data_IF_208557423430
#
_entry.id   IF_208557423430
#
_cell.length_a   1.000
_cell.length_b   1.000
_cell.length_c   1.000
_cell.angle_alpha   90.00
_cell.angle_beta   90.00
_cell.angle_gamma   90.00
#
_symmetry.space_group_name_H-M   'P 1'
#
loop_
_entity.id
_entity.type
_entity.pdbx_description
1 polymer ?
#
# COMPACT_ATOMS: atom_id res chain seq x y z
N UNK A 1 13.39 -7.10 -30.24
CA UNK A 1 11.65 -7.31 -29.87
C UNK A 1 11.35 -7.59 -28.48
N UNK A 2 10.69 -6.81 -27.78
CA UNK A 2 10.23 -7.03 -26.47
C UNK A 2 9.84 -8.15 -25.61
N UNK A 3 10.54 -8.82 -24.88
CA UNK A 3 10.51 -10.51 -24.35
C UNK A 3 8.63 -10.27 -23.49
N UNK A 4 8.36 -11.31 -24.45
CA UNK A 4 6.79 -11.37 -23.51
C UNK A 4 6.69 -11.25 -21.58
N UNK A 5 8.03 -12.38 -20.91
CA UNK A 5 8.19 -12.26 -19.94
C UNK A 5 8.70 -10.53 -18.95
N UNK A 6 8.87 -9.41 -20.31
CA UNK A 6 9.14 -7.74 -19.68
C UNK A 6 7.78 -7.74 -19.78
N UNK A 7 6.53 -7.99 -20.80
CA UNK A 7 5.46 -6.95 -20.61
C UNK A 7 4.94 -7.54 -19.54
N UNK A 8 4.82 -9.07 -19.29
CA UNK A 8 3.69 -9.73 -17.94
C UNK A 8 4.44 -9.13 -16.95
N UNK A 9 5.96 -8.71 -16.91
CA UNK A 9 6.01 -8.26 -15.74
C UNK A 9 5.96 -6.85 -15.04
N UNK A 10 5.75 -6.32 -16.56
CA UNK A 10 5.35 -4.73 -16.51
C UNK A 10 4.02 -4.45 -16.02
N UNK A 11 2.68 -5.53 -16.74
CA UNK A 11 1.42 -5.99 -16.37
C UNK A 11 1.20 -6.07 -14.63
N UNK A 12 2.26 -7.07 -14.33
CA UNK A 12 2.22 -7.00 -12.87
C UNK A 12 2.34 -5.91 -11.76
N UNK A 13 3.62 -5.45 -12.26
CA UNK A 13 3.93 -4.20 -11.85
C UNK A 13 3.12 -3.25 -11.63
N UNK A 14 1.95 -2.75 -13.06
CA UNK A 14 0.64 -1.66 -12.50
C UNK A 14 -0.05 -2.14 -11.78
N UNK A 15 -0.36 -3.79 -11.88
CA UNK A 15 -1.30 -4.69 -11.08
C UNK A 15 -1.49 -3.94 -9.32
N UNK A 16 -0.17 -4.72 -8.79
CA UNK A 16 -0.14 -4.71 -7.86
C UNK A 16 0.58 -3.44 -7.17
N UNK A 17 1.02 -2.48 -7.91
CA UNK A 17 1.50 -0.74 -7.42
C UNK A 17 0.09 0.13 -6.97
N UNK A 18 -0.81 -0.04 -8.65
CA UNK A 18 -1.89 0.79 -9.02
C UNK A 18 -3.28 0.11 -8.31
N UNK A 19 -4.05 -1.39 -9.04
CA UNK A 19 -4.82 -1.44 -9.49
C UNK A 19 -5.02 -2.06 -7.54
N UNK A 20 -4.17 -3.12 -7.10
CA UNK A 20 -4.39 -3.59 -5.95
C UNK A 20 -4.66 -2.39 -4.72
N UNK A 21 -3.45 -1.59 -4.57
CA UNK A 21 -4.19 -0.48 -3.57
C UNK A 21 -5.40 0.36 -3.97
N UNK A 22 -5.97 0.55 -4.70
CA UNK A 22 -7.51 1.21 -5.15
C UNK A 22 -8.11 0.02 -5.16
N UNK A 23 -8.07 -1.04 -5.36
CA UNK A 23 -9.16 -2.14 -5.01
C UNK A 23 -9.57 -2.50 -3.55
N UNK A 24 -8.43 -1.78 -2.79
CA UNK A 24 -8.34 -2.21 -1.09
C UNK A 24 -8.89 -1.14 -0.56
N UNK A 25 -8.10 0.10 -0.81
CA UNK A 25 -9.24 1.26 -0.83
C UNK A 25 -10.60 1.63 -0.67
N UNK A 26 -11.30 0.93 -2.11
CA UNK A 26 -12.30 0.67 -2.39
C UNK A 26 -13.10 -0.07 -1.27
N UNK A 27 -12.46 -1.31 -1.61
CA UNK A 27 -13.14 -2.51 -0.14
C UNK A 27 -13.37 -1.62 1.02
N UNK A 28 -12.15 -1.15 1.28
CA UNK A 28 -12.35 -0.69 3.01
C UNK A 28 -13.21 0.51 3.23
N UNK A 29 -13.24 1.01 1.80
CA UNK A 29 -14.20 2.27 2.38
C UNK A 29 -15.60 1.57 2.16
N UNK A 30 -16.15 0.83 1.29
CA UNK A 30 -17.53 0.50 0.68
C UNK A 30 -18.00 -0.48 2.55
N UNK A 31 -16.49 -1.48 2.87
CA UNK A 31 -16.92 -2.00 4.36
C UNK A 31 -16.96 -0.85 5.66
N UNK A 32 -17.23 0.61 5.13
CA UNK A 32 -17.29 1.75 6.29
C UNK A 32 -15.97 1.22 7.26
N UNK A 33 -15.04 0.64 6.73
CA UNK A 33 -13.38 0.84 7.78
C UNK A 33 -12.69 2.08 7.47
N UNK A 34 -12.69 2.67 6.63
CA UNK A 34 -11.87 4.18 5.91
C UNK A 34 -13.12 5.16 5.71
N UNK A 35 -12.41 5.89 6.01
CA UNK A 35 -13.31 7.07 5.12
C UNK A 35 -12.68 7.71 3.98
N UNK A 36 -13.89 8.05 3.20
CA UNK A 36 -13.87 8.28 1.25
C UNK A 36 -13.02 9.59 1.72
N UNK A 37 -13.26 10.26 2.70
CA UNK A 37 -12.60 11.84 2.80
C UNK A 37 -10.80 11.70 3.19
N UNK A 38 -10.95 11.29 3.41
CA UNK A 38 -9.44 11.03 4.35
C UNK A 38 -8.37 10.32 3.05
N UNK A 39 -9.15 9.75 1.88
CA UNK A 39 -8.43 9.00 1.29
C UNK A 39 -8.38 9.95 0.26
N UNK A 40 -9.31 11.15 0.09
CA UNK A 40 -9.44 12.39 -0.95
C UNK A 40 -8.36 12.83 -0.71
N UNK A 41 -8.22 13.64 0.70
CA UNK A 41 -7.55 14.47 1.03
C UNK A 41 -6.07 13.72 1.08
N UNK A 42 -5.94 12.59 1.08
CA UNK A 42 -4.42 12.36 0.74
C UNK A 42 -3.68 12.44 -0.48
N UNK A 43 -4.85 11.69 -1.33
CA UNK A 43 -4.33 11.77 -3.01
C UNK A 43 -4.35 13.16 -3.13
N UNK A 44 -5.14 14.28 -2.84
CA UNK A 44 -5.02 15.83 -3.37
C UNK A 44 -3.45 16.44 -2.98
N UNK A 45 -3.56 16.12 -1.60
CA UNK A 45 -2.42 16.92 -0.89
C UNK A 45 -1.11 16.28 -1.55
N UNK A 46 -1.10 15.24 -1.66
CA UNK A 46 0.24 13.83 -2.56
C UNK A 46 0.18 15.06 -3.84
N UNK A 47 -0.58 15.30 -4.34
CA UNK A 47 -0.59 16.05 -5.92
C UNK A 47 -0.16 17.58 -5.67
N UNK A 48 -0.53 17.98 -5.52
CA UNK A 48 -0.44 19.78 -4.86
C UNK A 48 1.12 19.89 -5.02
N UNK A 49 0.82 19.42 -3.00
CA UNK A 49 1.96 19.52 -2.83
C UNK A 49 3.46 19.05 -3.17
N UNK A 50 3.87 17.83 -4.26
CA UNK A 50 4.18 17.07 -4.59
C UNK A 50 4.98 17.79 -6.31
N UNK A 51 3.33 17.91 -7.09
CA UNK A 51 3.68 18.08 -8.69
C UNK A 51 3.71 19.89 -8.21
N UNK A 52 2.87 20.48 -7.81
CA UNK A 52 2.69 22.03 -8.07
C UNK A 52 3.54 22.72 -7.08
N UNK A 53 4.69 22.25 -6.08
CA UNK A 53 5.20 23.05 -5.19
C UNK A 53 6.18 22.76 -5.29
N UNK A 54 6.94 21.42 -4.87
CA UNK A 54 8.10 20.98 -4.64
C UNK A 54 8.74 20.90 -6.12
N UNK A 55 8.22 20.51 -7.23
CA UNK A 55 8.90 20.51 -8.60
C UNK A 55 9.20 21.53 -8.93
N UNK A 56 8.55 22.78 -8.86
CA UNK A 56 8.86 24.11 -9.52
C UNK A 56 9.86 24.60 -8.58
N UNK A 57 9.96 24.43 -7.36
CA UNK A 57 10.65 24.34 -5.80
C UNK A 57 12.54 23.83 -6.85
N UNK A 58 12.56 22.56 -6.90
CA UNK A 58 13.81 21.76 -7.40
C UNK A 58 14.16 22.79 -8.67
N UNK A 59 12.98 23.13 -9.59
CA UNK A 59 13.48 23.63 -10.71
C UNK A 59 14.40 24.95 -10.58
N UNK A 60 13.41 25.80 -9.69
CA UNK A 60 14.14 27.42 -9.33
C UNK A 60 15.73 26.72 -8.16
N UNK A 61 15.93 25.64 -7.46
CA UNK A 61 16.96 25.48 -7.12
C UNK A 61 18.18 24.94 -7.84
N UNK A 62 17.97 24.36 -8.90
CA UNK A 62 19.15 23.65 -9.81
C UNK A 62 19.06 24.72 -10.74
N UNK A 63 18.79 25.91 -11.12
CA UNK A 63 19.76 27.16 -11.63
C UNK A 63 20.62 27.88 -10.89
N UNK A 64 21.00 27.27 -9.11
CA UNK A 64 21.88 28.21 -8.48
C UNK A 64 23.00 27.05 -9.34
N UNK A 65 24.55 27.17 -9.83
CA UNK A 65 25.38 26.50 -10.19
C UNK A 65 26.65 25.39 -9.28
N UNK A 66 25.63 26.16 -7.92
CA UNK A 66 26.81 25.44 -6.39
C UNK A 66 25.47 24.24 -6.52
N UNK A 67 24.47 24.43 -6.52
CA UNK A 67 23.51 23.27 -6.26
C UNK A 67 23.67 22.15 -7.68
N UNK A 68 23.79 22.88 -8.85
CA UNK A 68 23.63 22.17 -10.06
C UNK A 68 24.98 21.06 -10.02
N UNK A 69 25.85 21.70 -9.37
CA UNK A 69 27.51 20.76 -9.35
C UNK A 69 27.05 19.97 -8.03
N UNK A 70 26.82 20.42 -7.17
CA UNK A 70 26.48 19.14 -5.98
C UNK A 70 25.63 17.96 -6.46
N UNK A 71 24.32 18.25 -7.18
CA UNK A 71 23.81 17.40 -6.94
C UNK A 71 24.18 16.26 -8.42
N UNK A 72 24.95 16.81 -8.99
CA UNK A 72 26.36 15.65 -10.35
C UNK A 72 26.55 15.02 -9.69
N UNK A 73 26.54 15.19 -8.24
CA UNK A 73 27.49 13.71 -7.13
C UNK A 73 26.10 13.13 -6.38
N UNK A 74 26.52 11.63 -6.70
CA UNK A 74 25.38 10.88 -5.87
C UNK A 74 24.88 11.15 -4.55
N UNK A 75 26.18 11.33 -3.87
CA UNK A 75 25.31 11.66 -2.30
C UNK A 75 24.70 12.83 -2.56
N UNK A 76 24.98 13.46 -3.22
CA UNK A 76 24.40 15.44 -3.64
C UNK A 76 23.05 15.10 -3.88
N UNK A 77 23.26 14.34 -4.84
CA UNK A 77 21.54 14.23 -5.75
C UNK A 77 20.77 13.33 -4.78
N UNK A 78 21.20 12.54 -4.08
CA UNK A 78 20.30 11.65 -3.16
C UNK A 78 20.34 12.87 -1.51
N UNK A 79 20.89 13.27 -1.22
CA UNK A 79 20.51 14.74 -0.05
C UNK A 79 19.65 15.26 -0.26
N UNK A 80 19.62 16.24 -1.90
CA UNK A 80 19.19 17.23 -2.66
C UNK A 80 17.32 16.67 -2.32
N UNK A 81 17.10 15.34 -2.81
CA UNK A 81 16.28 14.43 -3.24
C UNK A 81 15.34 14.16 -1.79
N UNK A 82 16.17 13.57 -1.10
CA UNK A 82 15.79 13.03 -0.02
C UNK A 82 15.15 14.02 1.50
N UNK A 83 16.28 15.66 1.11
CA UNK A 83 15.57 16.55 2.29
C UNK A 83 14.45 17.23 1.77
N UNK A 84 14.29 17.21 0.02
CA UNK A 84 12.91 18.14 -0.25
C UNK A 84 11.93 17.33 -0.17
N UNK A 85 11.74 15.72 -0.53
CA UNK A 85 10.72 14.88 -0.16
C UNK A 85 10.60 14.93 1.25
N UNK A 86 11.38 14.46 1.66
CA UNK A 86 11.04 14.16 3.53
C UNK A 86 10.23 15.84 4.09
N UNK A 87 10.70 16.75 3.13
CA UNK A 87 10.35 18.28 3.95
C UNK A 87 8.32 18.35 3.36
N UNK A 88 8.47 17.96 2.15
CA UNK A 88 7.23 18.82 1.26
C UNK A 88 5.94 17.70 1.61
N UNK A 89 6.42 16.20 1.76
CA UNK A 89 5.47 15.07 1.87
C UNK A 89 4.79 15.02 3.68
N UNK A 90 5.73 15.39 4.06
CA UNK A 90 5.59 15.79 5.89
C UNK A 90 4.77 16.68 6.07
N UNK A 91 5.23 18.29 5.15
CA UNK A 91 4.29 18.91 5.09
C UNK A 91 3.01 19.06 4.63
N UNK A 92 2.63 18.03 3.43
CA UNK A 92 1.72 17.63 2.69
C UNK A 92 0.54 16.72 4.20
N UNK A 93 1.27 15.67 4.74
CA UNK A 93 0.35 15.19 5.44
C UNK A 93 -0.07 16.00 6.66
N UNK A 94 1.21 16.96 7.41
CA UNK A 94 0.66 17.57 8.46
C UNK A 94 -0.61 18.71 7.93
N UNK A 95 -0.55 19.22 6.50
CA UNK A 95 -1.35 20.34 6.47
C UNK A 95 -2.94 19.78 6.10
N UNK A 96 -2.99 18.78 5.38
CA UNK A 96 -4.04 17.65 4.60
C UNK A 96 -4.69 17.34 5.85
N UNK A 97 -3.54 17.05 7.08
CA UNK A 97 -4.59 16.61 8.59
C UNK A 97 -5.12 17.48 9.19
N UNK A 98 -4.20 18.60 9.34
CA UNK A 98 -4.86 19.98 10.31
C UNK A 98 -5.78 20.59 10.03
N UNK A 99 -5.59 20.92 8.58
CA UNK A 99 -6.35 21.76 7.83
C UNK A 99 -7.75 21.07 6.83
N UNK A 100 -7.87 19.90 6.85
CA UNK A 100 -9.19 19.40 6.42
C UNK A 100 -9.92 18.10 7.46
N UNK A 101 -8.64 17.06 7.96
CA UNK A 101 -9.08 16.01 8.76
C UNK A 101 -9.90 16.01 10.49
N UNK A 102 -9.18 17.76 10.65
CA UNK A 102 -8.74 17.94 11.76
C UNK A 102 -10.09 19.32 11.88
N UNK A 103 -10.32 20.18 11.25
CA UNK A 103 -10.99 21.16 10.93
C UNK A 103 -12.66 20.91 11.61
N UNK A 104 -13.03 22.04 12.50
CA UNK A 104 -14.80 21.94 12.72
C UNK A 104 -14.68 21.30 13.98
N UNK A 105 -13.48 20.75 15.02
CA UNK A 105 -13.77 20.29 16.24
C UNK A 105 -13.89 18.83 16.06
N UNK A 106 -13.51 18.38 14.87
CA UNK A 106 -13.51 16.95 14.59
C UNK A 106 -11.84 16.13 14.87
N UNK A 107 -12.21 15.43 15.65
CA UNK A 107 -10.95 14.78 16.34
C UNK A 107 -10.35 13.94 14.93
N UNK A 108 -9.35 13.71 14.86
CA UNK A 108 -8.41 12.84 13.83
C UNK A 108 -8.04 11.01 14.35
N UNK A 109 -8.80 10.17 13.46
CA UNK A 109 -9.21 9.01 14.10
C UNK A 109 -7.66 8.23 13.76
N UNK A 110 -7.53 7.20 14.25
CA UNK A 110 -6.18 5.95 13.56
C UNK A 110 -6.89 6.07 12.23
N UNK A 111 -7.99 5.22 11.74
CA UNK A 111 -8.68 4.88 10.77
C UNK A 111 -8.78 6.02 9.33
N UNK A 112 -8.36 7.28 10.03
CA UNK A 112 -8.10 8.71 9.38
C UNK A 112 -6.87 8.87 8.56
N UNK A 113 -5.60 8.01 9.24
CA UNK A 113 -4.22 8.06 9.16
C UNK A 113 -4.23 7.03 7.97
N UNK A 114 -4.98 5.99 8.08
CA UNK A 114 -5.04 4.80 7.32
C UNK A 114 -5.17 5.34 5.84
N UNK A 115 -7.00 5.85 5.85
CA UNK A 115 -7.17 6.07 4.77
C UNK A 115 -6.48 7.29 3.91
N UNK A 116 -5.99 8.18 4.65
CA UNK A 116 -4.89 9.30 4.23
C UNK A 116 -3.64 9.06 3.58
N UNK A 117 -2.85 7.44 4.39
CA UNK A 117 -1.91 7.34 3.33
C UNK A 117 -2.09 6.64 2.80
N UNK A 118 -3.08 5.81 2.25
CA UNK A 118 -3.13 4.93 1.18
C UNK A 118 -3.64 5.84 -0.07
N UNK A 119 -4.65 6.66 -0.22
CA UNK A 119 -4.77 7.65 -1.11
C UNK A 119 -3.55 8.53 -1.33
N UNK A 120 -3.11 8.66 -0.26
CA UNK A 120 -1.12 9.36 -0.52
C UNK A 120 -0.62 8.56 -1.42
N UNK A 121 -0.44 6.78 -1.27
CA UNK A 121 0.41 5.88 -1.71
C UNK A 121 0.06 5.93 -2.96
N UNK A 122 -1.59 5.82 -3.50
CA UNK A 122 -2.08 5.94 -4.58
C UNK A 122 -1.51 7.09 -5.49
N UNK A 123 -1.81 8.28 -5.27
CA UNK A 123 -1.36 9.82 -5.97
C UNK A 123 0.30 8.85 -6.42
N UNK A 124 1.21 9.10 -4.65
CA UNK A 124 2.22 8.83 -5.13
C UNK A 124 2.86 7.57 -6.84
N UNK A 125 2.20 6.70 -6.23
CA UNK A 125 2.23 5.70 -7.48
C UNK A 125 1.99 6.29 -9.02
N UNK A 126 1.02 6.86 -8.78
CA UNK A 126 0.54 7.16 -10.39
C UNK A 126 1.24 8.37 -10.88
N UNK A 127 1.57 9.13 -9.86
CA UNK A 127 2.76 10.02 -10.82
C UNK A 127 4.18 9.52 -10.77
N UNK A 128 4.27 9.19 -9.77
CA UNK A 128 5.74 8.52 -10.35
C UNK A 128 6.49 7.60 -10.93
N UNK A 129 5.41 6.66 -11.01
CA UNK A 129 5.92 5.36 -11.77
C UNK A 129 4.49 4.74 -12.81
N UNK A 130 3.28 5.76 -12.71
CA UNK A 130 2.13 4.62 -13.22
C UNK A 130 2.07 5.14 -14.65
N UNK A 131 2.32 6.72 -14.88
CA UNK A 131 2.57 6.91 -16.74
C UNK A 131 3.63 6.88 -16.73
N UNK A 132 4.87 6.09 -16.39
CA UNK A 132 5.91 5.60 -17.01
C UNK A 132 6.03 4.15 -17.81
N UNK A 133 5.68 3.34 -16.78
CA UNK A 133 4.86 1.90 -16.77
C UNK A 133 3.55 1.75 -17.62
N UNK A 134 2.88 2.57 -18.26
CA UNK A 134 1.96 2.62 -18.79
C UNK A 134 2.37 2.74 -20.18
N UNK A 135 3.08 4.17 -20.31
CA UNK A 135 3.91 4.73 -21.27
C UNK A 135 5.02 2.89 -22.43
N UNK A 136 5.72 2.49 -21.27
CA UNK A 136 6.38 1.76 -21.84
C UNK A 136 5.71 0.33 -21.88
N UNK A 137 3.90 -0.01 -21.38
CA UNK A 137 3.95 -0.82 -21.92
C UNK A 137 3.91 -0.76 -23.38
N UNK A 138 2.52 0.28 -23.45
CA UNK A 138 2.13 0.88 -25.13
C UNK A 138 3.62 0.82 -25.71
N UNK A 139 4.73 1.54 -25.46
CA UNK A 139 5.52 1.21 -26.69
C UNK A 139 6.52 -0.44 -27.09
N UNK A 140 6.21 -0.87 -25.43
CA UNK A 140 6.18 -2.37 -26.13
C UNK A 140 5.46 -3.17 -27.50
N UNK A 141 4.08 -2.92 -26.87
CA UNK A 141 3.37 -3.38 -27.86
C UNK A 141 3.70 -2.76 -29.27
N UNK A 142 3.56 -1.26 -29.21
CA UNK A 142 4.01 -0.92 -30.16
C UNK A 142 4.99 -1.14 -31.22
N UNK A 143 6.31 -1.36 -30.47
CA UNK A 143 7.85 -2.17 -30.94
C UNK A 143 7.55 -3.69 -31.69
N UNK A 144 6.75 -4.23 -30.87
CA UNK A 144 6.28 -5.39 -31.54
C UNK A 144 5.86 -5.69 -32.39
N UNK A 145 4.90 -4.96 -32.87
CA UNK A 145 4.02 -4.89 -34.09
C UNK A 145 4.55 -4.28 -35.46
N UNK A 146 5.33 -2.82 -35.07
CA UNK A 146 5.34 -2.21 -35.97
C UNK A 146 7.24 -1.98 -35.88
N UNK A 147 7.75 -2.61 -35.28
CA UNK A 147 9.30 -2.29 -35.39
C UNK A 147 9.79 -0.95 -34.82
N UNK A 148 11.12 -0.79 -34.64
CA UNK A 148 11.99 0.32 -34.46
C UNK A 148 12.04 0.99 -35.16
N UNK A 149 11.65 1.14 -36.39
CA UNK A 149 12.05 2.17 -37.72
C UNK A 149 10.69 3.41 -37.78
N UNK A 150 9.52 2.71 -37.35
CA UNK A 150 7.97 3.39 -37.38
C UNK A 150 8.04 4.55 -35.77
N UNK A 151 9.06 3.75 -34.84
CA UNK A 151 8.94 4.32 -33.54
C UNK A 151 10.45 5.80 -33.67
N UNK A 152 11.07 5.26 -34.46
CA UNK A 152 11.98 6.99 -34.47
C UNK A 152 11.47 7.72 -35.57
N UNK A 153 10.74 7.34 -36.90
CA UNK A 153 10.45 8.59 -37.32
C UNK A 153 9.35 9.73 -36.56
N UNK A 154 8.44 8.70 -35.74
CA UNK A 154 7.75 10.00 -34.61
C UNK A 154 8.92 10.73 -33.67
N UNK A 155 9.59 10.10 -33.24
CA UNK A 155 10.21 10.60 -31.58
C UNK A 155 11.51 11.15 -32.19
N UNK A 156 12.37 10.89 -33.41
CA UNK A 156 13.80 10.79 -33.59
C UNK A 156 14.58 9.70 -33.19
N UNK A 157 15.68 9.32 -33.88
CA UNK A 157 16.55 8.28 -33.89
C UNK A 157 16.67 7.84 -32.44
N UNK A 158 17.48 8.89 -31.72
CA UNK A 158 18.08 8.66 -30.40
C UNK A 158 17.14 8.15 -29.33
N UNK A 159 15.77 9.00 -29.13
CA UNK A 159 14.66 8.85 -28.43
C UNK A 159 14.24 7.35 -28.54
N UNK A 160 13.84 7.11 -29.80
CA UNK A 160 13.71 5.34 -29.85
C UNK A 160 14.84 4.40 -30.04
N UNK A 161 15.95 5.07 -30.17
CA UNK A 161 16.73 3.22 -29.74
C UNK A 161 17.19 3.54 -28.14
N UNK A 162 16.86 4.36 -26.88
CA UNK A 162 17.00 4.63 -25.85
C UNK A 162 15.90 3.74 -25.22
N UNK A 163 14.83 4.26 -26.04
CA UNK A 163 13.25 3.27 -25.19
C UNK A 163 13.35 1.98 -25.44
N UNK A 164 13.93 1.52 -26.98
CA UNK A 164 14.72 0.46 -27.32
C UNK A 164 15.02 -0.66 -25.86
N UNK A 165 16.30 0.01 -25.86
CA UNK A 165 17.19 -0.73 -25.12
C UNK A 165 16.59 -0.64 -23.57
N UNK A 166 16.18 0.12 -23.21
CA UNK A 166 15.30 0.05 -21.84
C UNK A 166 14.79 -0.93 -21.82
N UNK A 167 13.50 -0.90 -23.23
CA UNK A 167 13.13 -2.23 -22.70
C UNK A 167 13.55 -3.81 -23.50
N UNK A 168 14.34 -3.77 -23.95
CA UNK A 168 14.90 -4.84 -24.04
C UNK A 168 16.27 -5.46 -23.49
N UNK A 169 16.80 -4.31 -23.17
CA UNK A 169 18.28 -4.64 -22.07
C UNK A 169 17.65 -4.92 -20.77
N UNK A 170 16.59 -4.73 -20.38
CA UNK A 170 16.18 -4.33 -19.11
C UNK A 170 16.18 -6.20 -18.88
N UNK A 171 16.29 -6.58 -17.48
CA UNK A 171 15.55 -8.01 -17.27
C UNK A 171 13.71 -8.23 -16.27
N UNK A 172 13.27 -9.09 -17.68
CA UNK A 172 12.11 -8.84 -16.76
C UNK A 172 11.85 -9.03 -15.42
N UNK A 173 12.75 -9.36 -14.73
CA UNK A 173 12.55 -9.80 -13.20
C UNK A 173 12.76 -8.39 -12.77
N UNK A 174 13.58 -7.26 -13.06
CA UNK A 174 13.67 -5.76 -12.70
C UNK A 174 12.06 -4.99 -13.04
N UNK A 175 11.84 -4.94 -13.72
CA UNK A 175 10.73 -4.86 -14.19
C UNK A 175 9.92 -4.83 -13.20
N UNK A 176 9.25 -6.54 -12.54
CA UNK A 176 8.35 -6.59 -11.62
C UNK A 176 8.84 -6.65 -9.99
N UNK A 177 10.04 -5.67 -9.76
CA UNK A 177 10.81 -5.35 -8.57
C UNK A 177 9.92 -4.44 -8.15
N UNK A 178 9.86 -3.49 -9.60
CA UNK A 178 9.01 -1.86 -8.87
C UNK A 178 7.43 -2.35 -8.63
N UNK A 179 6.68 -3.43 -8.88
CA UNK A 179 6.01 -3.56 -8.05
C UNK A 179 5.87 -3.97 -7.02
N UNK A 180 7.03 -4.81 -6.73
CA UNK A 180 6.94 -5.93 -5.08
C UNK A 180 7.36 -4.76 -4.48
N UNK A 181 8.12 -3.65 -4.89
CA UNK A 181 8.95 -2.27 -4.34
C UNK A 181 7.55 -1.45 -3.15
N UNK A 182 6.72 -1.06 -4.51
CA UNK A 182 5.38 -0.31 -4.36
C UNK A 182 4.34 -0.75 -2.97
N UNK A 183 4.12 -2.39 -3.12
CA UNK A 183 3.14 -2.83 -1.91
C UNK A 183 4.01 -2.37 -0.45
N UNK A 184 5.52 -2.57 -0.02
CA UNK A 184 6.48 -2.17 0.92
C UNK A 184 6.37 -0.35 0.98
N UNK A 185 6.07 -0.01 -0.15
CA UNK A 185 5.91 1.76 0.05
C UNK A 185 4.87 1.94 0.24
N UNK A 186 3.55 1.41 -0.02
CA UNK A 186 2.67 1.60 0.50
C UNK A 186 2.26 1.58 1.87
N UNK A 187 2.91 0.35 2.47
CA UNK A 187 2.71 0.47 3.88
C UNK A 187 3.74 1.65 4.78
N UNK A 188 4.89 1.91 4.20
CA UNK A 188 5.65 3.07 4.88
C UNK A 188 5.20 4.28 4.69
N UNK A 189 4.10 4.77 3.61
CA UNK A 189 3.28 5.63 3.85
C UNK A 189 2.37 6.02 4.22
N UNK A 190 1.50 4.42 5.07
CA UNK A 190 0.57 4.55 5.67
C UNK A 190 1.40 4.87 6.75
N UNK A 191 1.72 4.41 7.51
CA UNK A 191 2.81 4.17 9.13
C UNK A 191 3.78 5.64 9.00
N UNK A 192 4.05 6.43 8.04
CA UNK A 192 4.32 7.69 8.34
C UNK A 192 2.98 8.73 8.77
N UNK A 193 2.53 8.49 7.42
CA UNK A 193 1.09 9.24 7.65
C UNK A 193 0.28 9.04 9.06
N UNK A 194 0.36 7.75 9.71
CA UNK A 194 -0.02 7.50 10.81
C UNK A 194 1.16 7.99 12.25
N UNK A 195 2.31 8.26 12.11
CA UNK A 195 2.90 9.08 12.83
C UNK A 195 2.70 11.12 12.64
N UNK A 196 2.82 11.77 11.56
CA UNK A 196 2.24 12.65 11.14
C UNK A 196 0.66 12.68 12.35
N UNK A 197 0.32 11.96 11.83
CA UNK A 197 -1.48 11.96 12.67
C UNK A 197 -1.56 11.78 14.07
N UNK A 198 -0.63 10.54 14.92
CA UNK A 198 -0.38 10.81 15.90
C UNK A 198 0.29 11.98 16.85
N UNK A 199 1.17 12.47 15.94
CA UNK A 199 1.82 14.14 16.51
C UNK A 199 0.56 15.08 16.53
N UNK A 200 -0.32 15.32 15.47
CA UNK A 200 -1.28 15.95 15.60
C UNK A 200 -2.19 15.60 16.68
N UNK A 201 -2.53 14.85 16.97
CA UNK A 201 -3.49 14.06 18.23
C UNK A 201 -3.02 14.54 19.56
N UNK A 202 -1.26 14.17 19.62
CA UNK A 202 -0.95 14.55 21.02
C UNK A 202 -0.26 15.78 21.01
N UNK A 203 -0.26 16.61 20.12
CA UNK A 203 0.07 18.26 19.89
C UNK A 203 1.48 18.35 20.34
N UNK A 204 1.79 17.24 19.61
CA UNK A 204 3.51 16.93 19.98
C UNK A 204 3.92 16.59 18.46
N UNK A 205 5.29 17.91 18.53
CA UNK A 205 6.29 17.44 16.72
C UNK A 205 7.11 16.25 17.05
N UNK A 206 7.33 15.46 18.23
CA UNK A 206 7.91 14.63 18.08
C UNK A 206 8.14 13.39 16.93
N UNK A 207 6.73 12.93 17.09
CA UNK A 207 5.93 11.92 16.08
C UNK A 207 6.43 12.41 14.31
N UNK A 208 5.99 13.85 14.10
CA UNK A 208 6.35 14.39 13.14
C UNK A 208 7.60 14.46 12.72
N UNK A 209 8.26 14.86 13.74
CA UNK A 209 10.04 14.78 12.70
C UNK A 209 10.35 13.68 12.88
N UNK A 210 10.00 12.29 13.62
CA UNK A 210 10.08 11.04 13.32
C UNK A 210 9.84 10.42 11.79
N UNK A 211 8.36 10.76 11.29
CA UNK A 211 8.13 10.38 9.86
C UNK A 211 8.55 11.29 9.28
N UNK A 212 9.58 12.51 9.27
CA UNK A 212 9.91 13.00 8.19
C UNK A 212 11.91 12.89 8.48
N UNK A 213 12.07 11.98 9.13
CA UNK A 213 13.46 11.36 9.18
C UNK A 213 13.34 10.08 8.71
N UNK A 214 12.14 9.47 8.75
CA UNK A 214 12.18 7.94 8.58
C UNK A 214 12.15 7.99 7.05
N UNK A 215 10.79 8.99 6.52
CA UNK A 215 11.25 9.26 5.03
C UNK A 215 12.30 9.54 4.66
N UNK A 216 13.11 10.33 5.07
CA UNK A 216 14.88 10.83 4.47
C UNK A 216 15.31 10.23 4.49
N UNK A 217 15.20 9.16 5.32
CA UNK A 217 16.03 7.74 5.28
C UNK A 217 16.03 6.45 3.94
N UNK A 218 14.78 6.41 3.96
CA UNK A 218 14.08 5.79 2.97
C UNK A 218 14.55 6.50 1.85
N UNK A 219 13.92 7.67 1.35
CA UNK A 219 14.86 7.92 0.03
C UNK A 219 16.09 8.19 -0.10
N UNK A 220 16.93 8.77 0.92
CA UNK A 220 18.18 8.81 0.68
C UNK A 220 18.96 7.32 0.69
N UNK A 221 18.61 6.32 0.84
CA UNK A 221 19.25 5.07 0.96
C UNK A 221 18.63 4.61 -0.06
N UNK A 222 17.77 4.60 -0.42
CA UNK A 222 17.15 3.97 -2.29
C UNK A 222 17.92 4.55 -2.59
N UNK A 223 17.86 6.03 -3.04
CA UNK A 223 18.75 6.83 -3.92
C UNK A 223 20.27 6.58 -4.02
N UNK A 224 21.15 6.16 -2.53
CA UNK A 224 22.63 5.47 -2.75
C UNK A 224 22.76 4.47 -3.32
N UNK A 225 21.79 3.42 -3.02
CA UNK A 225 21.66 2.21 -2.94
C UNK A 225 21.43 1.26 -4.63
N UNK A 226 20.39 1.95 -4.50
CA UNK A 226 19.70 1.59 -6.07
C UNK A 226 20.17 1.52 -7.18
N UNK A 227 21.36 2.37 -7.39
CA UNK A 227 22.87 2.22 -8.33
C UNK A 227 23.47 1.15 -8.24
N UNK A 228 23.23 0.62 -7.50
CA UNK A 228 24.28 -0.89 -7.09
C UNK A 228 23.53 -2.16 -7.37
N UNK A 229 22.28 -1.90 -7.93
CA UNK A 229 21.53 -2.60 -8.32
C UNK A 229 20.09 -2.94 -7.43
N UNK A 230 19.41 -3.03 -8.76
CA UNK A 230 17.61 -2.71 -8.41
C UNK A 230 17.83 -3.82 -7.24
N UNK A 231 17.83 -5.03 -6.79
CA UNK A 231 17.84 -5.58 -6.14
C UNK A 231 18.10 -5.06 -3.92
N UNK A 232 18.95 -4.50 -4.42
CA UNK A 232 20.14 -3.54 -3.32
C UNK A 232 18.85 -2.63 -2.84
N UNK A 233 18.60 -2.32 -3.50
CA UNK A 233 17.19 -1.00 -3.37
C UNK A 233 16.29 -1.41 -2.93
N UNK A 234 15.23 -2.76 -3.17
CA UNK A 234 14.40 -3.38 -2.98
C UNK A 234 14.55 -4.10 -1.46
N UNK A 235 15.50 -5.10 -1.05
CA UNK A 235 15.72 -5.29 -0.30
C UNK A 235 15.98 -3.60 1.20
N UNK A 236 16.71 -3.07 0.72
CA UNK A 236 16.69 -1.62 1.46
C UNK A 236 14.94 -1.66 2.22
N UNK A 237 14.26 -1.00 0.50
CA UNK A 237 12.63 -0.69 0.97
C UNK A 237 11.92 -1.51 1.85
N UNK A 238 12.38 -3.18 1.93
CA UNK A 238 11.73 -3.96 2.52
C UNK A 238 11.95 -3.82 3.94
N UNK A 239 13.47 -3.88 3.91
CA UNK A 239 13.66 -3.56 5.47
C UNK A 239 13.51 -2.32 5.93
N UNK A 240 13.04 -1.14 5.37
CA UNK A 240 12.40 0.26 6.12
C UNK A 240 11.24 -0.05 6.04
N UNK A 241 10.50 -0.97 5.94
CA UNK A 241 8.76 -0.94 5.93
C UNK A 241 8.71 -1.95 7.35
N UNK A 242 9.99 -3.39 7.45
CA UNK A 242 9.82 -3.74 8.55
C UNK A 242 10.07 -3.20 9.71
N UNK A 243 10.97 -2.19 9.83
CA UNK A 243 11.23 -1.07 10.68
C UNK A 243 10.18 -0.22 10.84
N UNK A 244 9.37 0.42 10.38
CA UNK A 244 8.18 1.01 10.67
C UNK A 244 7.28 0.44 10.89
N UNK A 245 7.10 -0.95 10.31
CA UNK A 245 5.88 -1.80 10.71
C UNK A 245 5.61 -2.17 11.86
N UNK A 246 7.15 -2.80 12.24
CA UNK A 246 7.31 -3.33 13.75
C UNK A 246 7.32 -2.19 14.97
N UNK A 247 8.33 -1.25 14.88
CA UNK A 247 8.77 -0.19 15.84
C UNK A 247 7.51 0.79 16.11
N UNK A 248 7.22 1.88 15.09
CA UNK A 248 6.06 2.85 15.16
C UNK A 248 4.55 2.32 15.06
N UNK A 249 4.45 1.27 13.97
CA UNK A 249 3.00 1.12 13.53
C UNK A 249 2.32 0.08 15.32
N UNK A 250 2.46 -0.26 16.16
CA UNK A 250 1.95 -0.37 16.86
C UNK A 250 1.76 0.47 18.00
N UNK A 251 2.02 1.60 18.12
CA UNK A 251 1.73 3.07 18.95
C UNK A 251 0.77 3.42 18.46
N UNK A 252 0.58 3.44 17.00
CA UNK A 252 -0.22 4.15 16.47
C UNK A 252 -1.66 3.55 16.27
N UNK A 253 -1.77 2.42 16.41
CA UNK A 253 -2.71 1.37 16.28
C UNK A 253 -3.54 0.88 17.15
N UNK A 254 -2.90 1.10 18.58
CA UNK A 254 -3.47 0.11 19.72
C UNK A 254 -4.31 -0.89 19.40
N UNK A 255 -4.08 -2.24 19.83
CA UNK A 255 -5.01 -3.08 19.38
C UNK A 255 -6.26 -3.14 20.67
N UNK A 256 -7.04 -3.39 20.02
CA UNK A 256 -8.67 -3.44 20.77
C UNK A 256 -8.59 -4.27 21.54
N UNK A 257 -8.61 -3.96 23.14
CA UNK A 257 -8.58 -4.80 23.84
C UNK A 257 -10.02 -5.91 23.38
N UNK A 258 -10.22 -7.45 23.60
CA UNK A 258 -11.23 -8.13 23.97
C UNK A 258 -12.36 -7.61 24.08
N UNK A 259 -13.77 -7.89 23.78
CA UNK A 259 -14.57 -7.08 25.04
C UNK A 259 -14.75 -8.53 26.54
N UNK A 260 -14.44 -7.29 27.15
CA UNK A 260 -14.07 -8.10 28.42
C UNK A 260 -16.06 -8.65 28.53
N UNK A 261 -15.65 -9.96 28.50
CA UNK A 261 -17.20 -10.58 29.24
C UNK A 261 -17.24 -10.32 30.34
N UNK A 262 -18.30 -9.74 30.69
CA UNK A 262 -18.79 -9.71 32.08
C UNK A 262 -19.05 -10.69 33.02
N UNK A 263 -17.90 -10.98 34.02
CA UNK A 263 -17.95 -11.79 34.98
C UNK A 263 -19.02 -12.06 35.61
N UNK A 264 -20.40 -13.39 34.89
CA UNK A 264 -21.20 -13.91 34.90
C UNK A 264 -22.24 -13.86 33.81
N UNK A 265 -21.79 -13.77 32.93
CA UNK A 265 -22.23 -13.99 31.22
C UNK A 265 -21.21 -15.16 30.52
N UNK A 266 -20.93 -16.04 31.48
CA UNK A 266 -20.73 -17.55 30.94
C UNK A 266 -21.86 -18.40 31.00
N UNK A 267 -22.92 -18.10 31.93
CA UNK A 267 -24.05 -19.07 32.06
C UNK A 267 -25.64 -19.11 31.30
N UNK A 268 -25.44 -17.59 30.84
CA UNK A 268 -26.61 -17.24 29.94
C UNK A 268 -26.21 -18.39 28.38
N UNK A 269 -25.86 -19.04 28.14
CA UNK A 269 -25.73 -20.13 26.88
C UNK A 269 -26.30 -21.67 27.67
N UNK A 270 -27.47 -21.48 28.07
CA UNK A 270 -28.07 -22.80 27.65
C UNK A 270 -29.99 -22.60 28.24
N UNK A 271 -30.39 -22.61 27.12
CA UNK A 271 -32.03 -22.64 27.49
C UNK A 271 -32.20 -24.36 27.93
N UNK A 272 -32.59 -24.82 29.11
CA UNK A 272 -32.77 -25.27 29.81
C UNK A 272 -34.76 -26.29 29.15
N UNK A 273 -34.82 -25.64 28.25
CA UNK A 273 -36.41 -26.48 27.81
C UNK A 273 -35.55 -27.14 26.20
N UNK A 274 -34.57 -27.36 25.76
CA UNK A 274 -33.79 -28.53 25.05
C UNK A 274 -33.61 -29.80 25.53
N UNK A 275 -33.30 -29.84 27.12
CA UNK A 275 -32.99 -31.33 28.02
C UNK A 275 -34.74 -32.11 28.33
N UNK A 276 -35.60 -31.49 28.26
CA UNK A 276 -36.94 -32.41 28.32
C UNK A 276 -37.64 -32.67 27.08
N UNK A 277 -37.16 -32.14 26.15
CA UNK A 277 -37.81 -32.62 24.82
C UNK A 277 -36.84 -33.91 24.04
N UNK A 278 -35.56 -33.98 24.81
CA UNK A 278 -34.75 -35.13 24.67
C UNK A 278 -35.15 -36.30 25.34
N UNK A 279 -35.53 -36.02 26.56
CA UNK A 279 -36.33 -36.96 27.48
C UNK A 279 -37.46 -37.88 27.47
N UNK A 280 -38.31 -36.81 26.49
CA UNK A 280 -39.71 -37.67 26.19
C UNK A 280 -39.33 -38.06 25.06
N UNK A 281 -38.90 -37.41 23.87
CA UNK A 281 -38.90 -38.36 22.36
C UNK A 281 -37.41 -39.74 22.88
N UNK A 282 -36.85 -39.85 23.76
CA UNK A 282 -36.04 -40.87 23.87
C UNK A 282 -36.84 -42.23 25.11
N UNK A 283 -38.19 -41.83 25.28
CA UNK A 283 -38.86 -42.84 26.27
C UNK A 283 -40.09 -43.52 25.27
N UNK A 284 -40.06 -42.45 24.21
CA UNK A 284 -41.38 -43.28 22.98
C UNK A 284 -40.85 -44.33 21.91
N UNK A 285 -39.24 -43.94 21.55
CA UNK A 285 -38.60 -44.88 20.99
C UNK A 285 -38.19 -46.16 21.23
N UNK A 286 -37.59 -46.06 22.80
CA UNK A 286 -37.65 -47.05 23.58
C UNK A 286 -39.33 -48.34 23.61
N UNK A 287 -40.40 -47.99 23.96
CA UNK A 287 -41.58 -48.64 24.16
C UNK A 287 -41.93 -49.15 22.50
N UNK A 288 -41.49 -48.79 21.39
CA UNK A 288 -41.79 -49.01 20.04
C UNK A 288 -40.82 -50.51 19.48
N UNK A 289 -39.95 -51.12 19.96
CA UNK A 289 -38.96 -51.46 19.71
C UNK A 289 -39.27 -53.18 20.59
N UNK A 290 -40.09 -53.00 21.18
CA UNK A 290 -40.00 -54.30 22.23
C UNK A 290 -41.40 -55.04 21.89
N UNK A 291 -42.18 -55.04 20.82
CA UNK A 291 -43.15 -55.58 20.34
C UNK A 291 -43.29 -56.02 19.16
N UNK A 292 -42.38 -57.01 18.75
CA UNK A 292 -41.69 -57.48 17.49
C UNK A 292 -40.84 -58.76 17.40
N UNK A 293 -40.84 -60.03 18.40
CA UNK A 293 -40.48 -61.60 17.68
C UNK A 293 -41.76 -62.13 17.74
N UNK A 294 -40.87 -62.54 16.59
CA UNK A 294 -42.03 -63.69 15.89
C UNK A 294 -41.92 -64.86 15.92
N UNK A 295 -42.39 -65.77 16.60
CA UNK A 295 -41.83 -67.13 17.27
C UNK A 295 -42.25 -68.12 15.89
N UNK A 296 -41.35 -69.15 15.80
CA UNK A 296 -41.14 -70.18 14.36
C UNK A 296 -41.99 -71.29 14.44
N UNK A 297 -42.27 -71.96 12.83
CA UNK A 297 -42.98 -72.72 13.11
C UNK A 297 -43.34 -73.11 11.21
N UNK A 298 -43.35 -74.18 10.63
CA UNK A 298 -42.40 -75.26 10.20
C UNK A 298 -41.92 -75.60 8.68
N UNK A 299 -41.50 -76.28 8.67
CA UNK A 299 -41.29 -77.41 7.69
C UNK A 299 -42.17 -77.56 6.23
N UNK A 300 -42.12 -77.57 4.87
CA UNK A 300 -41.94 -79.04 4.42
C UNK A 300 -41.29 -78.45 2.79
N UNK A 301 -40.49 -79.41 2.55
CA UNK A 301 -40.32 -79.78 0.94
C UNK A 301 -39.65 -78.79 -0.44
#
# INVERSE_FOLDING_TARGET
>A
MVSVGSILAMIFTLTAAFFLPIIGAVVLCAAGRLSWRSLITGFFFYAVLQALFRLPVLWLIYKIPAVQSFAYSLVGNALLMAITTAFFETAARFLGGRLVLGRKGRSITPSDSIGYGLGYSIAETFFLMGLSYFGNLMLAFALNQNGLSNYSEVFGQEAAVQVYQVLTGTPALEFAAGGVERIFYTIIQIVLTGLVFHGLRRRSMKPVLLAALAHFLTVFGTAILQPHGVWVGEVYIFLMAMVLLLGPAPMLWPRRKAPVIPEGMEELSAPEEMAETEKTEAAETEETQEEGEPQPSPEEK
#
